data_IF_033079825719
#
_entry.id   IF_033079825719
#
_cell.length_a   1.000
_cell.length_b   1.000
_cell.length_c   1.000
_cell.angle_alpha   90.00
_cell.angle_beta   90.00
_cell.angle_gamma   90.00
#
_symmetry.space_group_name_H-M   'P 1'
#
loop_
_entity.id
_entity.type
_entity.pdbx_description
1 polymer ?
#
# COMPACT_ATOMS: atom_id res chain seq x y z
N UNK A 1 19.16 8.09 -11.70
CA UNK A 1 18.25 7.82 -10.60
C UNK A 1 17.80 7.42 -10.30
N UNK A 2 17.52 6.90 -8.82
CA UNK A 2 16.88 5.81 -8.89
C UNK A 2 14.89 6.53 -8.59
N UNK A 3 14.45 5.32 -9.13
CA UNK A 3 13.05 5.76 -9.75
C UNK A 3 12.23 5.13 -8.11
N UNK A 4 11.81 6.20 -7.46
CA UNK A 4 11.23 6.16 -6.00
C UNK A 4 9.34 5.88 -6.66
N UNK A 5 9.78 4.78 -6.46
CA UNK A 5 8.11 4.34 -7.50
C UNK A 5 8.53 2.55 -7.10
N UNK A 6 7.37 2.10 -6.79
CA UNK A 6 7.42 0.46 -6.63
C UNK A 6 5.65 0.14 -7.03
N UNK A 7 5.83 -1.15 -7.46
CA UNK A 7 4.56 -2.08 -7.80
C UNK A 7 3.78 -2.16 -6.31
N UNK A 8 2.10 -1.80 -6.24
CA UNK A 8 1.89 -1.70 -4.93
C UNK A 8 1.55 -3.30 -4.66
N UNK A 9 1.32 -4.30 -5.64
CA UNK A 9 1.57 -5.57 -4.94
C UNK A 9 2.83 -6.09 -4.20
N UNK A 10 3.98 -5.49 -5.21
CA UNK A 10 5.18 -5.71 -4.22
C UNK A 10 5.36 -5.21 -2.86
N UNK A 11 4.81 -3.91 -2.71
CA UNK A 11 4.79 -3.25 -1.77
C UNK A 11 4.39 -3.24 -0.46
N UNK A 12 2.68 -3.97 -0.62
CA UNK A 12 1.93 -4.28 0.43
C UNK A 12 2.37 -5.87 1.27
N UNK A 13 3.12 -6.65 0.26
CA UNK A 13 3.69 -7.49 0.77
C UNK A 13 4.96 -7.16 1.23
N UNK A 14 5.72 -6.29 1.05
CA UNK A 14 6.68 -5.75 1.72
C UNK A 14 7.13 -5.23 3.46
N UNK A 15 5.42 -4.36 3.08
CA UNK A 15 4.74 -3.91 4.28
C UNK A 15 4.19 -5.12 5.43
N UNK A 16 4.08 -5.84 4.93
CA UNK A 16 3.60 -7.18 5.65
C UNK A 16 1.83 -7.28 5.98
N UNK A 17 1.09 -6.08 4.57
CA UNK A 17 -0.37 -6.30 4.76
C UNK A 17 -1.11 -7.51 4.25
N UNK A 18 0.09 -8.41 3.15
CA UNK A 18 -0.61 -9.45 2.55
C UNK A 18 0.87 -10.31 2.73
N UNK A 19 0.35 -11.53 3.34
CA UNK A 19 1.04 -12.66 3.23
C UNK A 19 1.78 -13.25 2.00
N UNK A 20 1.56 -13.46 0.73
CA UNK A 20 1.61 -13.33 -0.56
C UNK A 20 1.69 -12.09 -1.45
N UNK A 21 2.90 -12.26 -2.51
CA UNK A 21 2.38 -11.55 -3.61
C UNK A 21 1.51 -11.89 -4.54
N UNK A 22 0.87 -12.86 -4.39
CA UNK A 22 -0.52 -13.40 -5.13
C UNK A 22 -1.92 -12.69 -4.17
N UNK A 23 -1.82 -12.30 -3.03
CA UNK A 23 -2.66 -11.78 -2.20
C UNK A 23 -2.62 -10.27 -2.71
N UNK A 24 -1.65 -9.82 -2.75
CA UNK A 24 -1.67 -8.11 -2.54
C UNK A 24 -2.54 -8.02 -4.23
N UNK A 25 -1.55 -8.74 -5.41
CA UNK A 25 -1.83 -8.71 -6.24
C UNK A 25 -3.24 -8.64 -6.82
N UNK A 26 -4.23 -9.28 -6.25
CA UNK A 26 -5.56 -10.13 -6.01
C UNK A 26 -6.59 -8.77 -5.31
N UNK A 27 -6.03 -8.03 -4.14
CA UNK A 27 -6.57 -7.28 -3.57
C UNK A 27 -6.66 -5.62 -4.49
N UNK A 28 -5.75 -5.50 -5.37
CA UNK A 28 -5.75 -4.55 -5.75
C UNK A 28 -6.18 -4.54 -7.21
N UNK A 29 -6.06 -5.62 -7.98
CA UNK A 29 -6.46 -6.29 -9.03
C UNK A 29 -8.33 -6.38 -8.96
N UNK A 30 -8.63 -6.27 -7.89
CA UNK A 30 -10.21 -6.55 -7.53
C UNK A 30 -10.58 -5.01 -7.40
N UNK A 31 -9.69 -4.17 -7.22
CA UNK A 31 -10.00 -2.66 -6.98
C UNK A 31 -10.42 -2.28 -5.94
N UNK A 32 -9.80 -3.10 -4.86
CA UNK A 32 -9.99 -2.88 -3.44
C UNK A 32 -9.13 -1.55 -2.93
N UNK A 33 -8.58 -1.15 -3.14
CA UNK A 33 -7.60 -0.05 -3.00
C UNK A 33 -7.53 1.49 -3.78
N UNK A 34 -7.70 2.09 -2.61
CA UNK A 34 -7.67 3.80 -3.00
C UNK A 34 -6.86 3.89 -2.76
N UNK A 35 -6.18 5.33 -3.87
CA UNK A 35 -4.98 5.81 -3.74
C UNK A 35 -5.00 7.17 -3.66
N UNK A 36 -4.48 8.12 -2.95
CA UNK A 36 -4.53 9.66 -2.48
C UNK A 36 -3.30 9.78 -2.98
N UNK A 37 -3.13 10.64 -3.77
CA UNK A 37 -1.75 11.50 -4.23
C UNK A 37 -1.72 13.04 -4.75
N UNK A 38 -1.63 13.80 -3.71
CA UNK A 38 -1.60 15.02 -4.20
C UNK A 38 -2.46 15.73 -3.45
N UNK A 39 -3.70 15.18 -3.08
CA UNK A 39 -5.38 15.35 -2.67
C UNK A 39 -6.16 15.03 -3.49
N UNK A 40 -5.32 14.22 -5.03
CA UNK A 40 -6.34 13.71 -6.21
C UNK A 40 -6.15 12.07 -5.83
N UNK A 41 -7.85 11.34 -5.30
CA UNK A 41 -8.45 10.29 -5.23
C UNK A 41 -8.63 9.31 -6.22
N UNK A 42 -7.95 8.43 -6.43
CA UNK A 42 -8.43 7.26 -7.64
C UNK A 42 -8.31 5.59 -7.34
N UNK A 43 -9.19 4.85 -7.99
CA UNK A 43 -8.87 3.74 -7.56
C UNK A 43 -8.08 2.98 -8.47
N UNK A 44 -7.26 1.83 -7.65
CA UNK A 44 -6.24 1.23 -8.03
C UNK A 44 -7.12 0.00 -8.71
N UNK A 45 -6.66 -0.62 -9.62
CA UNK A 45 -7.18 -1.71 -10.13
C UNK A 45 -6.33 -2.79 -11.13
N UNK A 46 -5.15 -2.16 -11.03
CA UNK A 46 -4.15 -3.10 -11.56
C UNK A 46 -3.12 -3.33 -10.37
N UNK A 47 -2.49 -4.74 -9.90
CA UNK A 47 -1.72 -5.06 -9.68
C UNK A 47 -0.09 -4.21 -9.26
N UNK A 48 0.05 -3.97 -10.74
CA UNK A 48 1.30 -3.05 -11.35
C UNK A 48 1.17 -1.84 -11.29
N UNK A 49 0.25 -1.61 -10.39
CA UNK A 49 0.21 0.26 -10.64
C UNK A 49 1.36 0.74 -9.59
N UNK A 50 2.04 1.69 -10.01
CA UNK A 50 3.19 1.89 -8.93
C UNK A 50 2.84 3.26 -7.92
N UNK A 51 3.11 2.85 -6.97
CA UNK A 51 3.04 3.64 -5.66
C UNK A 51 4.03 4.37 -5.64
N UNK A 52 4.40 5.36 -4.65
CA UNK A 52 5.37 6.28 -3.78
C UNK A 52 5.07 6.93 -2.78
N UNK A 53 6.38 7.31 -1.87
CA UNK A 53 6.30 7.48 -0.44
C UNK A 53 5.72 8.72 -0.70
N UNK A 54 4.83 8.87 -0.08
CA UNK A 54 4.10 10.27 0.22
C UNK A 54 2.65 9.95 -0.27
N UNK A 55 2.00 8.98 -1.01
CA UNK A 55 0.93 8.65 -1.40
C UNK A 55 0.51 7.70 -0.24
N UNK A 56 -1.11 7.88 -0.17
CA UNK A 56 -1.74 7.77 0.84
C UNK A 56 -2.79 6.50 0.08
N UNK A 57 -3.02 5.39 0.79
CA UNK A 57 -3.60 4.38 0.78
C UNK A 57 -4.68 3.48 1.77
N UNK A 58 -5.85 3.77 1.26
CA UNK A 58 -6.98 3.08 1.96
C UNK A 58 -7.57 1.92 1.47
N UNK A 59 -7.93 0.64 2.22
CA UNK A 59 -8.28 -0.40 1.62
C UNK A 59 -8.55 -1.65 2.91
N UNK A 60 -9.43 -2.34 2.56
CA UNK A 60 -10.03 -4.00 3.58
C UNK A 60 -9.23 -4.67 3.78
N UNK A 61 -8.68 -5.42 4.85
CA UNK A 61 -7.85 -6.05 4.95
C UNK A 61 -8.92 -6.87 6.40
N UNK A 62 -9.47 -8.37 6.01
CA UNK A 62 -10.24 -9.35 7.28
C UNK A 62 -11.23 -8.23 7.44
N UNK A 63 -11.85 -7.64 6.89
CA UNK A 63 -13.13 -6.83 7.57
C UNK A 63 -12.92 -5.57 7.57
N UNK A 64 -11.73 -5.10 8.09
CA UNK A 64 -11.16 -4.00 8.87
C UNK A 64 -10.55 -2.83 7.63
N UNK A 65 -11.12 -2.22 7.74
CA UNK A 65 -10.74 -0.62 7.37
C UNK A 65 -8.86 -0.10 7.58
N UNK A 66 -8.26 0.15 6.70
CA UNK A 66 -6.66 0.24 7.06
C UNK A 66 -6.38 1.29 5.99
N UNK A 67 -6.12 2.70 6.51
CA UNK A 67 -5.42 4.05 6.40
C UNK A 67 -3.91 3.83 6.10
N UNK A 68 -3.50 4.20 5.49
CA UNK A 68 -2.06 4.62 5.89
C UNK A 68 -1.27 5.22 4.73
N UNK A 69 0.23 6.04 5.21
CA UNK A 69 0.78 6.81 4.03
C UNK A 69 2.05 6.21 3.99
N UNK A 70 2.51 6.30 2.66
CA UNK A 70 3.36 5.31 2.28
C UNK A 70 4.78 6.21 2.67
N UNK A 71 5.74 5.21 3.69
CA UNK A 71 6.77 6.47 4.16
C UNK A 71 8.21 6.03 3.37
N UNK A 72 8.35 4.80 2.96
CA UNK A 72 9.46 4.34 2.30
C UNK A 72 9.09 2.72 1.60
N UNK A 73 9.36 2.50 0.33
CA UNK A 73 9.05 1.64 -0.14
C UNK A 73 9.76 -0.01 -0.04
N UNK A 74 11.12 0.09 0.65
CA UNK A 74 11.75 -0.63 1.20
C UNK A 74 12.08 -1.09 -0.09
N UNK A 75 13.43 -2.82 -0.03
CA UNK A 75 13.94 -3.16 -0.70
C UNK A 75 13.56 -4.89 0.06
N UNK A 76 13.01 -4.94 0.10
CA UNK A 76 12.50 -6.69 0.82
C UNK A 76 11.64 -7.27 2.03
N UNK A 77 10.51 -8.01 1.78
CA UNK A 77 9.94 -8.08 3.30
C UNK A 77 10.76 -9.01 3.86
N UNK A 78 11.06 -7.66 4.93
CA UNK A 78 12.01 -8.02 6.46
C UNK A 78 11.23 -8.32 7.29
N UNK A 79 11.76 -8.59 8.43
CA UNK A 79 10.93 -8.52 9.69
C UNK A 79 9.70 -7.83 9.99
N UNK A 80 9.09 -7.94 11.10
CA UNK A 80 7.24 -6.94 11.48
C UNK A 80 8.02 -5.83 11.70
N UNK A 81 8.66 -5.81 12.36
CA UNK A 81 9.24 -4.08 13.08
C UNK A 81 10.06 -3.27 12.15
N UNK A 82 10.62 -3.60 11.02
CA UNK A 82 11.34 -3.09 9.68
C UNK A 82 10.36 -2.60 8.59
N UNK A 83 8.68 -3.78 8.79
CA UNK A 83 8.17 -3.31 7.07
C UNK A 83 7.17 -2.24 7.91
N UNK A 84 7.07 -2.10 9.48
CA UNK A 84 6.18 -0.51 10.40
C UNK A 84 7.14 0.80 9.98
N UNK A 85 8.40 0.50 9.31
CA UNK A 85 8.60 1.51 8.97
C UNK A 85 8.58 2.22 7.39
N UNK A 86 7.32 1.09 6.56
CA UNK A 86 7.75 1.70 5.39
C UNK A 86 6.35 2.45 5.21
N UNK A 87 5.74 2.74 6.51
CA UNK A 87 3.92 3.63 6.55
C UNK A 87 3.52 4.04 7.89
N UNK A 88 2.96 5.08 7.90
CA UNK A 88 2.72 5.66 8.71
C UNK A 88 0.98 5.38 8.88
N UNK A 89 0.34 5.51 9.81
CA UNK A 89 -0.94 5.05 10.14
C UNK A 89 -1.63 6.21 10.01
N UNK A 90 -2.85 6.53 9.05
CA UNK A 90 -3.75 7.75 8.85
C UNK A 90 -4.84 7.50 9.96
N UNK A 91 -5.52 8.08 10.87
CA UNK A 91 -6.86 8.33 11.19
C UNK A 91 -7.90 8.13 9.89
N UNK A 92 -8.57 6.43 10.25
CA UNK A 92 -9.53 6.75 9.48
C UNK A 92 -10.59 7.79 9.39
N UNK A 93 -11.34 7.84 7.92
CA UNK A 93 -11.84 8.63 7.88
C UNK A 93 -13.34 8.89 8.71
N UNK A 94 -13.73 9.72 10.14
CA UNK A 94 -15.24 9.73 10.74
C UNK A 94 -16.23 8.98 10.05
N UNK A 95 -16.63 7.82 10.65
CA UNK A 95 -17.74 7.16 9.89
C UNK A 95 -18.89 8.19 10.03
#
# INVERSE_FOLDING_TARGET
MAEDACRIDVWLWRARFCKTRSLAAKLADEGRVRLTRGGAESRIDKASRTIRPGDELVFALGGRLTAIRIEALGERRGPPAEARTLYAPLDPPAA
#
